data_IF_690070621040
#
_entry.id   IF_690070621040
#
_cell.length_a   1.000
_cell.length_b   1.000
_cell.length_c   1.000
_cell.angle_alpha   90.00
_cell.angle_beta   90.00
_cell.angle_gamma   90.00
#
_symmetry.space_group_name_H-M   'P 1'
#
loop_
_entity.id
_entity.type
_entity.pdbx_description
1 polymer ?
#
# COMPACT_ATOMS: atom_id res chain seq x y z
N UNK A 1 -31.04 13.56 0.83
CA UNK A 1 -29.52 13.11 1.23
C UNK A 1 -29.26 12.30 2.10
N UNK A 2 -30.44 12.43 3.00
CA UNK A 2 -30.81 11.20 4.50
C UNK A 2 -30.78 9.55 3.57
N UNK A 3 -31.63 9.59 2.92
CA UNK A 3 -31.73 8.30 1.59
C UNK A 3 -30.62 7.62 1.42
N UNK A 4 -29.46 8.37 0.62
CA UNK A 4 -28.62 8.28 -0.04
C UNK A 4 -27.82 7.53 1.27
N UNK A 5 -27.62 8.15 2.31
CA UNK A 5 -26.87 7.93 3.94
C UNK A 5 -27.06 6.55 4.48
N UNK A 6 -28.61 6.25 4.17
CA UNK A 6 -29.44 5.08 4.85
C UNK A 6 -28.82 3.55 3.93
N UNK A 7 -28.91 4.07 2.49
CA UNK A 7 -28.64 3.07 1.26
C UNK A 7 -27.28 2.70 1.63
N UNK A 8 -26.09 3.80 2.04
CA UNK A 8 -24.70 3.55 2.09
C UNK A 8 -25.05 2.57 3.38
N UNK A 9 -25.07 3.00 4.43
CA UNK A 9 -25.36 2.00 5.08
C UNK A 9 -25.42 0.90 5.41
N UNK A 10 -26.64 0.73 4.65
CA UNK A 10 -27.33 -0.72 4.31
C UNK A 10 -26.32 -1.42 3.37
N UNK A 11 -26.14 -0.78 2.35
CA UNK A 11 -24.56 -1.72 1.47
C UNK A 11 -23.36 -2.17 2.28
N UNK A 12 -23.09 -1.07 3.37
CA UNK A 12 -22.09 -2.19 4.24
C UNK A 12 -22.38 -2.94 5.14
N UNK A 13 -23.64 -2.83 5.64
CA UNK A 13 -24.08 -3.67 6.68
C UNK A 13 -24.35 -5.24 5.79
N UNK A 14 -25.01 -5.24 4.67
CA UNK A 14 -25.34 -6.22 3.84
C UNK A 14 -23.88 -6.44 3.41
N UNK A 15 -22.62 -6.10 3.25
CA UNK A 15 -21.45 -6.61 2.88
C UNK A 15 -20.81 -6.96 4.18
N UNK A 16 -20.91 -6.64 5.00
CA UNK A 16 -19.99 -6.97 6.78
C UNK A 16 -20.64 -8.35 6.69
N UNK A 17 -21.97 -8.26 6.55
CA UNK A 17 -23.04 -9.74 6.63
C UNK A 17 -22.46 -11.07 5.89
N UNK A 18 -22.63 -10.34 4.75
CA UNK A 18 -22.41 -11.42 3.47
C UNK A 18 -20.98 -12.39 3.43
N UNK A 19 -20.40 -10.93 3.22
CA UNK A 19 -18.72 -11.30 3.03
C UNK A 19 -17.48 -11.21 4.48
N UNK A 20 -17.98 -11.47 4.93
CA UNK A 20 -17.60 -11.21 6.21
C UNK A 20 -18.11 -12.82 7.43
N UNK A 21 -19.43 -12.12 7.80
CA UNK A 21 -20.14 -13.19 8.76
C UNK A 21 -20.41 -14.85 8.32
N UNK A 22 -21.14 -14.73 7.20
CA UNK A 22 -21.30 -16.13 6.69
C UNK A 22 -20.52 -16.52 6.23
N UNK A 23 -19.14 -15.84 5.54
CA UNK A 23 -17.96 -16.55 5.18
C UNK A 23 -17.40 -17.45 6.07
N UNK A 24 -17.06 -16.40 7.56
CA UNK A 24 -16.44 -17.13 8.56
C UNK A 24 -17.26 -18.49 9.26
N UNK A 25 -18.29 -18.07 8.95
CA UNK A 25 -19.25 -19.38 10.07
C UNK A 25 -19.44 -20.66 9.06
N UNK A 26 -19.15 -20.43 7.52
CA UNK A 26 -19.46 -21.40 6.50
C UNK A 26 -17.85 -22.17 6.64
N UNK A 27 -16.46 -21.96 7.00
CA UNK A 27 -15.22 -22.30 7.11
C UNK A 27 -14.71 -22.31 8.56
N UNK A 28 -15.99 -22.59 9.81
CA UNK A 28 -15.69 -22.94 10.80
C UNK A 28 -15.81 -23.92 10.79
N UNK A 29 -14.74 -24.69 11.50
CA UNK A 29 -14.73 -25.85 12.07
C UNK A 29 -14.19 -26.32 13.31
N UNK A 30 -14.99 -26.71 14.79
CA UNK A 30 -14.47 -27.31 16.20
C UNK A 30 -14.00 -26.18 16.51
N UNK A 31 -15.12 -24.48 16.70
CA UNK A 31 -14.22 -23.61 17.20
C UNK A 31 -13.21 -22.93 16.61
N UNK A 32 -12.77 -23.43 15.37
CA UNK A 32 -11.84 -22.62 14.58
C UNK A 32 -12.18 -22.50 13.08
N UNK A 33 -11.41 -21.41 12.44
CA UNK A 33 -11.53 -20.93 10.93
C UNK A 33 -10.10 -21.33 10.35
N UNK A 34 -10.10 -22.57 9.53
CA UNK A 34 -9.38 -22.62 8.54
C UNK A 34 -9.05 -22.08 7.53
N UNK A 35 -8.32 -20.80 7.05
CA UNK A 35 -7.99 -20.54 5.88
C UNK A 35 -6.60 -20.65 4.81
N UNK A 36 -6.92 -20.79 3.86
CA UNK A 36 -5.65 -21.14 3.12
C UNK A 36 -4.40 -19.60 2.84
N UNK A 37 -3.87 -19.98 2.68
CA UNK A 37 -2.62 -18.91 2.32
C UNK A 37 -2.27 -18.81 1.26
N UNK A 38 -1.70 -18.41 0.03
CA UNK A 38 -1.32 -18.87 -1.15
C UNK A 38 0.12 -18.28 -0.85
N UNK A 39 1.22 -18.88 -1.25
CA UNK A 39 2.56 -18.09 -0.82
C UNK A 39 3.02 -17.77 -2.58
N UNK A 40 2.17 -18.49 -3.25
CA UNK A 40 3.09 -18.21 -4.97
C UNK A 40 1.66 -18.37 -5.72
N UNK A 41 2.07 -17.83 -7.16
CA UNK A 41 0.65 -17.52 -7.80
C UNK A 41 0.30 -19.09 -8.33
N UNK A 42 -0.63 -19.08 -8.57
CA UNK A 42 -1.43 -20.41 -8.98
C UNK A 42 -2.62 -20.29 -9.81
N UNK A 43 -3.52 -20.78 -9.98
CA UNK A 43 -4.90 -20.95 -10.84
C UNK A 43 -6.11 -20.70 -9.21
N UNK A 44 -5.31 -21.11 -8.41
CA UNK A 44 -6.49 -21.34 -6.81
C UNK A 44 -6.41 -19.53 -6.29
N UNK A 45 -5.01 -18.94 -6.53
CA UNK A 45 -4.70 -17.72 -6.03
C UNK A 45 -3.16 -17.45 -6.04
N UNK A 46 -2.76 -16.58 -4.91
CA UNK A 46 -1.60 -15.97 -4.96
C UNK A 46 -1.63 -14.67 -6.00
N UNK A 47 -0.35 -13.65 -5.26
CA UNK A 47 0.17 -12.85 -5.99
C UNK A 47 1.27 -12.58 -7.17
N UNK A 48 0.85 -12.06 -8.32
CA UNK A 48 2.73 -11.59 -8.57
C UNK A 48 3.66 -10.98 -8.53
N UNK A 49 3.23 -10.27 -6.85
CA UNK A 49 4.11 -9.45 -6.37
C UNK A 49 4.63 -10.43 -5.43
N UNK A 50 4.59 -11.67 -4.83
CA UNK A 50 5.00 -12.39 -3.55
C UNK A 50 4.57 -12.33 -2.29
N UNK A 51 3.08 -11.05 -2.57
CA UNK A 51 2.77 -10.94 -0.95
C UNK A 51 1.72 -11.70 -1.07
N UNK A 52 1.31 -12.58 0.04
CA UNK A 52 0.70 -13.80 0.59
C UNK A 52 -0.63 -12.94 0.20
N UNK A 53 -1.58 -13.90 -0.44
CA UNK A 53 -3.00 -14.01 -0.52
C UNK A 53 -3.82 -14.78 0.62
N UNK A 54 -5.34 -15.05 0.82
CA UNK A 54 -5.36 -15.79 1.18
C UNK A 54 -7.29 -15.67 1.23
N UNK A 55 -7.70 -17.02 0.53
CA UNK A 55 -9.18 -17.40 0.56
C UNK A 55 -9.22 -18.40 1.32
N UNK A 56 -11.13 -18.88 1.58
CA UNK A 56 -11.78 -19.92 2.13
C UNK A 56 -11.36 -19.74 3.73
N UNK A 57 -12.53 -18.65 4.57
CA UNK A 57 -12.15 -17.37 4.04
C UNK A 57 -11.00 -16.54 3.41
N UNK A 58 -11.27 -15.69 3.08
CA UNK A 58 -10.22 -14.12 2.87
C UNK A 58 -9.87 -13.25 4.18
N UNK A 59 -8.96 -13.56 5.36
CA UNK A 59 -9.06 -13.28 6.68
C UNK A 59 -7.72 -12.22 6.56
N UNK A 60 -7.65 -11.95 5.39
CA UNK A 60 -6.18 -10.29 4.92
C UNK A 60 -7.59 -9.25 4.48
N UNK A 61 -8.76 -9.47 4.43
CA UNK A 61 -10.11 -8.17 4.19
C UNK A 61 -10.66 -8.01 5.29
N UNK A 62 -10.40 -8.89 6.45
CA UNK A 62 -11.15 -8.54 7.54
C UNK A 62 -11.23 -7.04 7.88
N UNK A 63 -12.48 -6.29 8.09
CA UNK A 63 -12.99 -4.80 8.84
C UNK A 63 -11.84 -4.39 9.50
N UNK A 64 -11.25 -3.00 9.52
CA UNK A 64 -10.46 -2.71 10.31
C UNK A 64 -10.65 -0.49 10.27
N UNK A 65 -11.45 -0.75 9.14
CA UNK A 65 -11.97 0.98 9.43
C UNK A 65 -13.00 1.70 10.03
N UNK A 66 -13.93 0.92 9.64
CA UNK A 66 -15.45 0.99 11.03
C UNK A 66 -14.63 0.48 12.40
N UNK A 67 -15.01 1.11 13.26
CA UNK A 67 -15.22 0.91 14.75
C UNK A 67 -16.04 -0.29 15.29
N UNK A 68 -17.44 -0.07 15.14
CA UNK A 68 -17.89 -1.38 15.19
C UNK A 68 -18.02 -2.28 14.67
N UNK A 69 -18.07 -2.45 13.02
CA UNK A 69 -17.87 -3.57 12.43
C UNK A 69 -16.32 -4.13 12.71
N UNK A 70 -15.77 -3.38 12.75
CA UNK A 70 -13.75 -3.80 13.27
C UNK A 70 -14.20 -4.85 14.91
N UNK A 71 -14.98 -3.88 15.43
CA UNK A 71 -14.89 -4.88 16.70
C UNK A 71 -15.81 -6.29 17.25
N UNK A 72 -16.80 -5.92 16.15
CA UNK A 72 -17.81 -7.12 16.31
C UNK A 72 -17.17 -7.91 15.45
N UNK A 73 -16.34 -7.80 14.11
CA UNK A 73 -16.04 -9.05 13.57
C UNK A 73 -14.27 -9.55 14.11
N UNK A 74 -13.91 -8.75 14.20
CA UNK A 74 -12.46 -8.97 14.64
C UNK A 74 -12.82 -9.47 16.22
N UNK A 75 -13.78 -9.57 17.14
CA UNK A 75 -13.96 -9.59 18.40
C UNK A 75 -13.93 -11.30 18.36
N UNK A 76 -14.79 -11.87 16.86
CA UNK A 76 -14.97 -13.41 17.38
C UNK A 76 -13.74 -14.16 16.96
N UNK A 77 -12.00 -13.27 16.78
CA UNK A 77 -11.27 -14.53 16.57
C UNK A 77 -10.76 -13.86 18.17
N UNK A 78 -10.31 -14.91 18.90
CA UNK A 78 -9.82 -14.98 20.40
C UNK A 78 -8.56 -16.13 20.37
N UNK A 79 -7.53 -16.19 21.51
CA UNK A 79 -6.40 -16.83 21.45
C UNK A 79 -7.26 -18.29 21.91
N UNK A 80 -6.72 -19.54 22.17
CA UNK A 80 -7.26 -20.64 22.95
C UNK A 80 -7.17 -20.28 24.58
N UNK A 81 -7.53 -20.31 24.99
CA UNK A 81 -7.42 -20.81 27.00
C UNK A 81 -6.26 -20.98 26.95
N UNK A 82 -5.68 -20.11 28.45
CA UNK A 82 -4.05 -19.75 28.39
C UNK A 82 -2.84 -19.45 27.30
N UNK A 83 -3.88 -19.09 25.97
CA UNK A 83 -2.84 -18.23 25.32
C UNK A 83 -2.98 -17.22 25.16
N UNK A 84 -1.78 -16.59 24.18
CA UNK A 84 -2.30 -15.22 23.96
C UNK A 84 -1.68 -14.53 22.26
N UNK A 85 -2.66 -13.51 22.11
CA UNK A 85 -2.14 -13.05 20.71
C UNK A 85 -1.27 -12.52 20.75
N UNK A 86 -0.20 -12.52 19.99
CA UNK A 86 0.70 -11.27 19.56
C UNK A 86 0.53 -10.58 18.18
N UNK A 87 0.33 -9.28 18.36
CA UNK A 87 0.20 -8.32 16.49
C UNK A 87 1.38 -7.43 16.78
N UNK A 88 2.19 -8.29 15.04
CA UNK A 88 3.80 -7.54 14.61
C UNK A 88 3.52 -6.72 13.59
N UNK A 89 3.82 -5.92 13.60
CA UNK A 89 3.89 -5.13 12.24
C UNK A 89 5.19 -3.99 12.15
N UNK A 90 5.59 -4.00 10.78
CA UNK A 90 6.77 -2.98 10.48
C UNK A 90 6.40 -1.50 10.54
N UNK A 91 6.40 -0.92 11.36
CA UNK A 91 6.45 0.55 11.18
C UNK A 91 7.05 1.02 9.91
N UNK A 92 5.84 1.69 8.92
CA UNK A 92 6.68 2.52 7.73
C UNK A 92 7.46 1.48 6.47
N UNK A 93 6.94 0.25 6.46
CA UNK A 93 8.11 -0.70 5.99
C UNK A 93 8.33 -0.16 4.40
N UNK A 94 7.21 0.15 3.88
CA UNK A 94 7.95 0.65 2.54
C UNK A 94 7.75 2.32 1.97
N UNK A 95 7.74 2.96 3.08
CA UNK A 95 9.17 3.89 3.32
C UNK A 95 10.06 3.98 3.41
N UNK A 96 10.43 3.25 4.38
CA UNK A 96 11.59 2.87 4.34
C UNK A 96 12.22 1.89 3.54
N UNK A 97 11.91 1.21 2.98
CA UNK A 97 12.62 0.34 1.34
C UNK A 97 12.71 1.45 0.20
N UNK A 98 12.00 2.42 0.23
CA UNK A 98 11.92 3.24 -0.74
C UNK A 98 13.11 4.34 -0.47
N UNK A 99 13.25 5.05 1.24
CA UNK A 99 14.46 5.83 1.43
C UNK A 99 15.41 4.85 0.77
N UNK A 100 15.47 3.56 1.32
CA UNK A 100 16.73 2.40 0.94
C UNK A 100 17.24 2.71 0.09
N UNK A 101 16.22 2.32 -1.66
CA UNK A 101 16.44 2.02 -2.83
C UNK A 101 17.05 3.80 -3.29
N UNK A 102 16.91 4.89 -2.64
CA UNK A 102 17.22 6.16 -3.13
C UNK A 102 18.74 6.05 -2.32
N UNK A 103 18.72 5.99 -1.79
CA UNK A 103 20.57 5.51 -0.72
C UNK A 103 21.06 4.92 -1.64
N UNK A 104 20.68 3.89 -2.06
CA UNK A 104 21.62 2.95 -3.24
C UNK A 104 21.66 3.20 -4.77
N UNK A 105 21.00 4.52 -5.30
CA UNK A 105 20.90 5.09 -6.57
C UNK A 105 22.56 5.46 -6.68
N UNK A 106 23.09 5.18 -8.03
CA UNK A 106 24.55 6.01 -8.75
C UNK A 106 24.35 7.61 -8.05
N UNK A 107 25.94 7.86 -7.79
CA UNK A 107 26.18 9.38 -7.27
C UNK A 107 25.41 10.19 -7.81
N UNK A 108 25.08 10.17 -9.56
CA UNK A 108 24.85 11.36 -10.09
C UNK A 108 23.19 11.15 -10.08
N UNK A 109 22.45 10.34 -9.60
CA UNK A 109 21.11 10.30 -9.49
C UNK A 109 20.40 10.53 -7.66
N UNK A 110 21.52 9.99 -6.86
CA UNK A 110 21.25 10.27 -5.43
C UNK A 110 21.22 11.75 -4.89
N UNK A 111 19.75 12.07 -4.39
CA UNK A 111 19.81 13.81 -4.37
C UNK A 111 20.00 13.73 -2.87
N UNK A 112 21.02 14.88 -2.20
CA UNK A 112 21.58 15.36 -1.24
C UNK A 112 20.22 15.36 0.18
N UNK A 113 19.19 15.50 0.00
CA UNK A 113 18.20 15.06 1.21
C UNK A 113 17.85 13.89 1.42
N UNK A 114 18.14 12.66 0.50
CA UNK A 114 18.41 11.72 1.22
C UNK A 114 19.25 10.95 2.26
N UNK A 115 20.22 11.73 2.76
CA UNK A 115 20.85 11.68 3.78
C UNK A 115 20.13 12.08 5.06
N UNK A 116 19.77 13.42 4.86
CA UNK A 116 18.63 14.10 6.05
C UNK A 116 18.07 13.28 6.44
N UNK A 117 16.59 12.56 4.89
CA UNK A 117 15.71 11.61 5.80
C UNK A 117 16.80 10.00 6.29
N UNK A 118 17.75 10.00 6.11
CA UNK A 118 18.58 8.38 6.33
C UNK A 118 18.80 8.76 7.86
N UNK A 119 19.39 10.09 8.48
CA UNK A 119 19.52 10.46 9.86
C UNK A 119 18.46 10.10 10.60
N UNK A 120 17.41 11.11 9.82
CA UNK A 120 16.10 11.08 10.43
C UNK A 120 15.55 9.51 11.06
N UNK A 121 15.65 8.64 10.06
CA UNK A 121 15.45 7.24 10.73
C UNK A 121 15.96 6.77 11.32
N UNK A 122 17.47 7.00 11.43
CA UNK A 122 18.21 6.62 12.26
C UNK A 122 18.42 6.91 14.08
N UNK A 123 17.98 8.29 14.49
CA UNK A 123 16.97 8.91 15.18
C UNK A 123 16.26 8.13 16.26
N UNK A 124 15.56 7.08 15.41
CA UNK A 124 14.13 6.21 16.14
C UNK A 124 13.17 6.54 15.75
N UNK A 125 12.18 7.39 15.71
CA UNK A 125 10.64 8.13 15.59
C UNK A 125 10.52 8.67 14.05
N UNK A 126 11.26 8.50 13.18
CA UNK A 126 11.09 9.27 11.40
C UNK A 126 9.79 8.70 11.23
N UNK A 127 8.80 9.51 11.04
CA UNK A 127 7.79 9.25 10.40
C UNK A 127 7.68 9.97 8.80
N UNK A 128 8.22 9.48 7.95
CA UNK A 128 8.03 9.57 6.43
C UNK A 128 7.15 10.47 6.20
N UNK A 129 5.78 10.07 6.56
CA UNK A 129 4.18 11.01 6.46
C UNK A 129 4.51 12.49 6.46
N UNK A 130 4.83 12.56 7.97
CA UNK A 130 5.04 13.80 8.77
C UNK A 130 6.24 15.03 8.41
N UNK A 131 7.30 14.25 7.28
CA UNK A 131 8.42 15.12 7.03
C UNK A 131 7.87 15.62 6.02
N UNK A 132 7.18 14.83 5.17
CA UNK A 132 6.85 15.00 3.90
C UNK A 132 5.21 15.76 3.91
N UNK A 133 4.89 16.02 4.83
CA UNK A 133 3.70 17.06 5.44
C UNK A 133 4.77 18.19 5.59
N UNK A 134 5.10 18.18 6.69
CA UNK A 134 5.79 19.80 6.95
C UNK A 134 6.77 20.25 5.74
N UNK A 135 7.39 19.26 4.80
CA UNK A 135 7.93 19.55 3.13
C UNK A 135 6.95 20.06 2.41
N UNK A 136 5.89 19.52 2.34
CA UNK A 136 5.35 20.30 1.41
C UNK A 136 4.08 21.06 1.97
N UNK A 137 3.91 21.65 3.29
CA UNK A 137 3.19 22.73 4.04
C UNK A 137 1.89 21.61 3.52
N UNK A 138 1.25 20.66 3.77
CA UNK A 138 0.23 20.05 3.75
C UNK A 138 0.40 18.89 5.00
N UNK A 139 -1.28 18.74 5.13
CA UNK A 139 -1.44 17.70 6.61
C UNK A 139 -1.03 16.34 6.33
N UNK A 140 -0.88 15.68 7.45
CA UNK A 140 -0.08 14.66 7.72
C UNK A 140 -1.34 13.31 6.75
N UNK A 141 -2.29 13.12 6.72
CA UNK A 141 -3.41 12.40 6.63
C UNK A 141 -3.02 12.96 4.91
N UNK A 142 -2.93 14.21 4.29
CA UNK A 142 -2.51 13.99 3.24
C UNK A 142 -1.06 13.61 2.45
N UNK A 143 -0.51 13.64 3.50
CA UNK A 143 0.95 13.50 3.03
C UNK A 143 1.00 12.17 2.76
N UNK A 144 0.37 11.34 3.92
CA UNK A 144 0.10 10.14 3.99
C UNK A 144 -0.78 9.35 2.49
N UNK A 145 -1.57 10.05 2.10
CA UNK A 145 -2.10 9.56 0.64
C UNK A 145 -1.50 10.09 -0.29
N UNK A 146 -1.05 10.81 -0.34
CA UNK A 146 0.02 11.20 -1.59
C UNK A 146 1.61 10.42 -1.71
N UNK A 147 2.12 10.11 -0.56
CA UNK A 147 2.74 9.04 -0.64
C UNK A 147 2.82 7.75 -0.85
N UNK A 148 1.90 7.17 -0.50
CA UNK A 148 2.08 5.59 -0.98
C UNK A 148 1.19 5.96 -2.18
N UNK A 149 -0.02 7.02 -2.55
CA UNK A 149 -0.42 6.97 -3.89
C UNK A 149 0.88 7.18 -4.94
N UNK A 150 1.31 8.12 -4.61
CA UNK A 150 2.82 8.31 -5.77
C UNK A 150 4.00 7.24 -5.75
N UNK A 151 4.07 6.51 -4.67
CA UNK A 151 4.78 4.76 -4.64
C UNK A 151 3.68 3.96 -5.86
N UNK A 152 2.28 3.99 -5.38
CA UNK A 152 1.81 3.22 -6.43
C UNK A 152 1.81 3.92 -7.70
N UNK A 153 1.93 4.81 -8.54
CA UNK A 153 2.12 5.51 -9.44
C UNK A 153 0.59 5.76 -10.00
N UNK A 154 0.15 6.59 -8.51
CA UNK A 154 -1.17 7.00 -8.75
C UNK A 154 -1.19 8.09 -9.49
N UNK A 155 -2.07 8.56 -10.76
CA UNK A 155 -2.24 9.69 -11.52
C UNK A 155 -2.93 10.88 -10.49
N UNK A 156 -3.03 12.33 -11.58
CA UNK A 156 -3.64 13.43 -10.48
C UNK A 156 -4.82 13.37 -10.37
N UNK A 157 -6.09 12.53 -11.65
CA UNK A 157 -7.18 12.17 -11.55
C UNK A 157 -7.72 11.45 -9.95
N UNK A 158 -7.17 10.36 -10.13
CA UNK A 158 -7.33 9.45 -8.79
C UNK A 158 -6.79 9.79 -7.19
N UNK A 159 -5.70 11.59 -7.09
CA UNK A 159 -4.98 12.14 -6.15
C UNK A 159 -6.36 13.22 -5.80
N UNK A 160 -7.11 13.55 -7.27
CA UNK A 160 -7.82 14.73 -6.91
C UNK A 160 -9.51 14.04 -6.26
N UNK A 161 -10.07 12.84 -6.84
CA UNK A 161 -10.65 11.90 -6.11
C UNK A 161 -10.82 11.74 -4.81
N UNK A 162 -9.69 11.18 -4.35
CA UNK A 162 -9.09 10.77 -2.91
C UNK A 162 -8.89 12.00 -1.86
N UNK A 163 -8.67 12.83 -2.05
CA UNK A 163 -8.49 14.41 -1.63
C UNK A 163 -9.81 15.34 -1.72
N UNK A 164 -10.77 14.67 -2.22
CA UNK A 164 -11.64 15.72 -2.76
C UNK A 164 -11.55 17.21 -3.30
N UNK A 165 -10.42 16.48 -4.34
CA UNK A 165 -10.15 18.32 -5.01
C UNK A 165 -10.16 18.39 -6.33
N UNK A 166 -10.13 19.21 -6.82
CA UNK A 166 -10.47 19.93 -8.09
C UNK A 166 -8.69 19.06 -8.96
N UNK A 167 -9.30 19.18 -10.31
CA UNK A 167 -7.76 18.37 -10.66
C UNK A 167 -6.61 19.64 -11.27
N UNK A 168 -7.13 20.97 -11.26
CA UNK A 168 -6.02 21.79 -10.82
C UNK A 168 -4.90 21.75 -9.38
N UNK A 169 -6.18 21.34 -8.37
CA UNK A 169 -5.29 21.91 -7.10
C UNK A 169 -4.28 20.33 -6.98
N UNK A 170 -5.22 19.32 -7.35
CA UNK A 170 -4.49 18.20 -7.41
C UNK A 170 -2.97 18.33 -8.13
N UNK A 171 -3.16 18.65 -9.34
CA UNK A 171 -1.79 18.77 -10.21
C UNK A 171 -0.63 19.89 -9.44
N UNK A 172 -1.13 20.64 -8.66
CA UNK A 172 -0.35 21.69 -8.26
C UNK A 172 -0.15 20.84 -6.97
N UNK A 173 -0.56 20.29 -5.87
CA UNK A 173 -0.44 19.84 -4.97
C UNK A 173 1.11 18.47 -5.50
N UNK A 174 0.88 18.09 -6.33
CA UNK A 174 1.87 16.54 -6.84
C UNK A 174 2.58 17.71 -7.52
N UNK A 175 3.27 18.37 -8.30
CA UNK A 175 3.95 19.35 -8.22
C UNK A 175 4.36 19.82 -7.42
N UNK A 176 3.95 20.29 -6.23
CA UNK A 176 4.63 21.39 -5.13
C UNK A 176 5.30 19.53 -4.12
N UNK A 177 4.48 18.59 -3.71
CA UNK A 177 5.24 17.24 -3.74
C UNK A 177 6.58 16.84 -4.35
N UNK A 178 6.75 16.78 -5.89
CA UNK A 178 7.69 16.52 -6.32
C UNK A 178 9.08 17.26 -6.79
N UNK A 179 8.53 19.22 -6.32
CA UNK A 179 9.37 19.54 -5.94
C UNK A 179 10.49 19.35 -4.78
N UNK A 180 9.40 18.93 -3.56
CA UNK A 180 9.93 18.61 -2.15
C UNK A 180 10.56 17.45 -2.07
N UNK A 181 10.11 16.56 -2.88
CA UNK A 181 10.56 15.27 -2.24
C UNK A 181 11.41 14.65 -3.99
N UNK A 182 12.15 15.20 -4.29
CA UNK A 182 12.12 15.04 -6.02
C UNK A 182 12.75 12.94 -6.16
N UNK A 183 13.58 12.82 -4.89
CA UNK A 183 14.45 11.55 -4.92
C UNK A 183 13.05 10.23 -4.85
N UNK A 184 11.93 10.32 -4.89
CA UNK A 184 10.89 9.33 -5.05
C UNK A 184 10.67 9.45 -6.62
N UNK A 185 10.11 10.35 -7.63
CA UNK A 185 10.21 10.51 -8.82
C UNK A 185 11.58 10.08 -9.98
N UNK A 186 12.91 10.52 -9.46
CA UNK A 186 13.95 9.87 -9.27
C UNK A 186 14.45 8.39 -10.05
N UNK A 187 13.79 7.94 -8.22
CA UNK A 187 14.05 6.49 -8.29
C UNK A 187 13.22 5.67 -9.45
N UNK A 188 11.84 6.16 -9.49
CA UNK A 188 10.74 5.78 -10.31
C UNK A 188 11.38 5.61 -11.85
N UNK A 189 11.78 6.49 -12.33
CA UNK A 189 12.17 7.06 -13.42
C UNK A 189 13.79 5.79 -14.09
N UNK A 190 13.91 5.96 -13.06
CA UNK A 190 15.14 4.98 -12.92
C UNK A 190 15.05 3.44 -12.90
N UNK A 191 13.49 3.42 -12.30
CA UNK A 191 13.14 1.37 -11.88
C UNK A 191 12.61 1.65 -13.38
N UNK A 192 11.38 2.52 -13.56
CA UNK A 192 10.88 2.21 -15.05
C UNK A 192 11.67 2.38 -16.46
N UNK A 193 13.43 2.78 -16.37
CA UNK A 193 14.15 2.72 -17.44
C UNK A 193 14.62 1.44 -17.45
N UNK A 194 15.32 1.27 -15.91
CA UNK A 194 15.44 -0.09 -16.25
C UNK A 194 15.00 -1.49 -16.50
N UNK A 195 14.28 -1.37 -15.99
CA UNK A 195 12.73 -2.29 -16.63
C UNK A 195 12.44 -2.47 -17.68
N UNK A 196 12.56 -1.59 -18.51
CA UNK A 196 12.61 -1.56 -19.92
C UNK A 196 13.57 -1.22 -20.58
N UNK A 197 14.64 -1.36 -20.20
CA UNK A 197 15.98 -1.94 -20.71
C UNK A 197 16.53 -3.45 -20.63
N UNK A 198 16.02 -4.07 -19.59
CA UNK A 198 16.40 -5.13 -18.89
C UNK A 198 15.03 -6.43 -18.89
N UNK A 199 13.96 -6.06 -19.16
CA UNK A 199 13.13 -6.73 -19.37
C UNK A 199 12.95 -7.55 -17.84
N UNK A 200 13.24 -7.10 -16.77
CA UNK A 200 13.57 -7.92 -15.67
C UNK A 200 13.99 -6.41 -14.52
N UNK A 201 13.17 -6.94 -13.15
CA UNK A 201 13.85 -5.67 -12.13
C UNK A 201 14.22 -7.12 -10.89
N UNK A 202 15.19 -6.93 -10.08
CA UNK A 202 15.24 -7.91 -8.90
C UNK A 202 15.14 -6.95 -7.82
N UNK A 203 14.40 -7.58 -6.48
CA UNK A 203 14.05 -6.70 -5.60
C UNK A 203 15.66 -6.82 -5.04
N UNK A 204 15.53 -6.21 -3.24
CA UNK A 204 16.53 -6.51 -2.27
C UNK A 204 16.56 -8.01 -1.65
N UNK A 205 15.69 -9.04 -1.75
CA UNK A 205 15.71 -10.20 -1.09
C UNK A 205 16.24 -11.00 -2.54
N UNK A 206 16.57 -10.79 -3.81
CA UNK A 206 16.76 -11.03 -4.85
C UNK A 206 15.74 -11.90 -5.76
N UNK A 207 14.59 -11.52 -5.71
CA UNK A 207 13.12 -12.14 -6.18
C UNK A 207 13.42 -11.29 -7.51
N UNK A 208 12.86 -12.35 -8.88
CA UNK A 208 13.07 -11.43 -10.19
C UNK A 208 11.98 -11.03 -10.27
N UNK A 209 11.02 -10.05 -11.08
CA UNK A 209 9.76 -9.24 -11.59
C UNK A 209 10.20 -9.16 -13.03
N UNK A 210 9.79 -10.55 -13.84
CA UNK A 210 9.49 -9.59 -15.05
C UNK A 210 8.41 -9.12 -16.05
N UNK A 211 9.26 -8.20 -17.04
CA UNK A 211 8.15 -7.91 -17.92
C UNK A 211 8.10 -8.32 -18.97
N UNK A 212 6.28 -8.51 -19.40
CA UNK A 212 6.16 -8.79 -21.16
C UNK A 212 6.64 -7.43 -21.94
N UNK A 213 8.09 -7.42 -22.63
CA UNK A 213 8.32 -6.68 -23.27
C UNK A 213 7.02 -6.23 -24.96
N UNK A 214 6.19 -7.61 -24.84
CA UNK A 214 4.94 -6.93 -25.80
C UNK A 214 4.10 -6.16 -25.51
N UNK A 215 3.97 -5.74 -24.14
CA UNK A 215 3.24 -4.90 -23.59
C UNK A 215 3.35 -3.57 -24.35
N UNK A 216 2.39 -2.65 -24.94
CA UNK A 216 2.89 -1.53 -25.88
C UNK A 216 3.28 -0.68 -24.71
N UNK A 217 4.53 0.04 -25.18
CA UNK A 217 5.17 1.20 -24.67
C UNK A 217 4.50 2.14 -24.37
N UNK A 218 3.03 2.42 -24.90
CA UNK A 218 2.19 3.83 -24.66
C UNK A 218 2.30 3.62 -23.21
N UNK A 219 1.99 2.47 -22.19
CA UNK A 219 2.00 2.44 -20.78
C UNK A 219 2.92 2.93 -19.80
N UNK A 220 4.40 2.87 -20.72
CA UNK A 220 5.44 3.72 -19.65
C UNK A 220 6.42 2.70 -18.77
N UNK A 221 5.72 1.38 -19.03
CA UNK A 221 6.21 -0.03 -17.89
C UNK A 221 6.12 0.94 -16.25
N UNK A 222 5.07 1.65 -16.38
CA UNK A 222 4.55 1.87 -14.78
C UNK A 222 4.14 1.07 -13.67
N UNK A 223 4.36 0.05 -14.13
CA UNK A 223 3.94 -1.10 -13.18
C UNK A 223 5.17 -1.50 -12.62
N UNK A 224 6.34 -1.55 -12.99
CA UNK A 224 8.10 -1.74 -12.21
C UNK A 224 7.90 -1.07 -10.73
N UNK A 225 7.14 0.05 -10.77
CA UNK A 225 7.17 1.02 -8.97
C UNK A 225 6.25 0.03 -8.26
N UNK A 226 5.09 -0.87 -9.05
CA UNK A 226 4.01 -1.27 -8.00
C UNK A 226 5.13 -2.86 -6.94
#
# INVERSE_FOLDING_TARGET
>A
HEVAQAIVKLREADKADSTFIDSILRYEHKGRIHCEFHPLRSDDGGTVTGRFSSSNPNLQQIPARDPEIKKLIRGLFVPEEGEKWGSFDYSSQEPRLLVHYCSVLRRGDRHPMIDEVIDEYHKGDADFHQMVADMAGISRKEAKTVNLGIMYGMGVGKLAAQLVLSNSEAKALMAKYHQRVPFVKTLAERVMQRAAKNGKIRTISGRLCRFDMWEPKTFGYKKPMN
#
